data_IF_541268451975
#
_entry.id   IF_541268451975
#
_cell.length_a   1.000
_cell.length_b   1.000
_cell.length_c   1.000
_cell.angle_alpha   90.00
_cell.angle_beta   90.00
_cell.angle_gamma   90.00
#
_symmetry.space_group_name_H-M   'P 1'
#
loop_
_entity.id
_entity.type
_entity.pdbx_description
1 polymer ?
#
# COMPACT_ATOMS: atom_id res chain seq x y z
N UNK A 1 51.05 -6.79 -26.40
CA UNK A 1 50.65 -7.57 -24.82
C UNK A 1 49.11 -6.66 -24.64
N UNK A 2 49.29 -5.56 -25.66
CA UNK A 2 47.81 -4.65 -25.51
C UNK A 2 46.58 -5.48 -26.13
N UNK A 3 46.53 -6.37 -27.19
CA UNK A 3 45.40 -6.74 -27.46
C UNK A 3 45.09 -8.24 -26.57
N UNK A 4 46.05 -8.86 -25.80
CA UNK A 4 45.70 -9.93 -24.66
C UNK A 4 44.60 -9.39 -23.55
N UNK A 5 45.13 -8.10 -23.10
CA UNK A 5 44.21 -7.08 -22.26
C UNK A 5 42.52 -6.49 -22.99
N UNK A 6 42.95 -6.08 -24.61
CA UNK A 6 41.31 -5.82 -24.63
C UNK A 6 40.86 -6.53 -24.91
N UNK A 7 40.92 -8.04 -24.88
CA UNK A 7 40.10 -9.43 -25.23
C UNK A 7 39.66 -9.66 -23.89
N UNK A 8 40.35 -9.20 -22.70
CA UNK A 8 39.89 -9.57 -21.85
C UNK A 8 39.21 -8.82 -21.22
N UNK A 9 38.89 -7.28 -21.40
CA UNK A 9 38.04 -6.68 -21.13
C UNK A 9 36.82 -7.00 -21.71
N UNK A 10 36.60 -7.12 -23.46
CA UNK A 10 35.43 -7.64 -24.02
C UNK A 10 34.48 -8.89 -23.53
N UNK A 11 35.74 -9.54 -23.01
CA UNK A 11 34.65 -11.02 -22.39
C UNK A 11 34.38 -10.83 -20.97
N UNK A 12 35.28 -9.59 -19.92
CA UNK A 12 34.41 -9.18 -18.90
C UNK A 12 33.06 -8.13 -18.95
N UNK A 13 32.94 -7.54 -20.05
CA UNK A 13 31.80 -6.51 -20.42
C UNK A 13 31.21 -7.67 -21.11
N UNK A 14 31.31 -8.41 -21.85
CA UNK A 14 30.04 -9.67 -22.14
C UNK A 14 29.35 -10.08 -21.33
N UNK A 15 30.28 -10.59 -20.20
CA UNK A 15 30.21 -11.64 -18.87
C UNK A 15 28.78 -10.40 -17.88
N UNK A 16 29.15 -9.52 -17.95
CA UNK A 16 28.65 -8.36 -17.31
C UNK A 16 27.25 -8.05 -18.32
N UNK A 17 27.40 -7.81 -18.96
CA UNK A 17 26.03 -7.73 -19.40
C UNK A 17 24.95 -9.07 -19.98
N UNK A 18 25.81 -10.20 -20.21
CA UNK A 18 25.10 -11.12 -20.30
C UNK A 18 24.27 -11.47 -18.25
N UNK A 19 25.03 -11.14 -17.50
CA UNK A 19 24.65 -10.78 -16.16
C UNK A 19 23.03 -10.09 -15.98
N UNK A 20 23.57 -8.53 -16.61
CA UNK A 20 22.65 -7.66 -16.60
C UNK A 20 21.27 -8.26 -17.54
N UNK A 21 21.38 -9.31 -18.61
CA UNK A 21 20.46 -9.74 -19.57
C UNK A 21 20.09 -10.75 -18.44
N UNK A 22 20.35 -11.44 -17.92
CA UNK A 22 19.98 -13.37 -17.06
C UNK A 22 19.23 -12.47 -15.73
N UNK A 23 19.02 -10.83 -15.41
CA UNK A 23 18.13 -10.38 -14.42
C UNK A 23 17.18 -10.18 -15.77
N UNK A 24 16.34 -11.33 -15.40
CA UNK A 24 15.13 -11.76 -16.61
C UNK A 24 14.03 -10.50 -16.12
N UNK A 25 13.20 -9.73 -17.22
CA UNK A 25 12.53 -8.41 -17.29
C UNK A 25 11.55 -9.16 -15.79
N UNK A 26 11.26 -8.57 -14.80
CA UNK A 26 10.12 -8.96 -13.98
C UNK A 26 8.95 -8.18 -14.92
N UNK A 27 8.47 -8.74 -15.99
CA UNK A 27 7.16 -8.38 -17.08
C UNK A 27 6.53 -10.45 -16.85
N UNK A 28 5.91 -10.46 -16.02
CA UNK A 28 4.70 -10.36 -16.13
C UNK A 28 3.84 -11.18 -14.78
N UNK A 29 3.21 -9.73 -14.28
CA UNK A 29 2.52 -9.96 -13.11
C UNK A 29 1.38 -10.99 -13.36
N UNK A 30 1.59 -12.10 -13.22
CA UNK A 30 0.53 -13.50 -13.63
C UNK A 30 0.28 -14.39 -12.40
N UNK A 31 -0.45 -14.38 -11.45
CA UNK A 31 -0.51 -15.23 -9.97
C UNK A 31 -1.61 -14.44 -9.46
N UNK A 32 -2.15 -14.09 -9.66
CA UNK A 32 -3.51 -13.28 -9.04
C UNK A 32 -4.82 -12.16 -9.33
N UNK A 33 -4.26 -11.49 -10.70
CA UNK A 33 -4.80 -10.44 -11.10
C UNK A 33 -5.96 -11.22 -12.12
N UNK A 34 -7.09 -10.38 -12.00
CA UNK A 34 -8.19 -11.41 -13.21
C UNK A 34 -8.11 -10.45 -14.45
N UNK A 35 -8.02 -11.21 -15.76
CA UNK A 35 -7.94 -10.88 -17.37
C UNK A 35 -9.04 -9.76 -17.32
N UNK A 36 -8.32 -9.09 -17.84
CA UNK A 36 -9.10 -7.69 -18.00
C UNK A 36 -9.52 -6.51 -16.94
N UNK A 37 -8.94 -6.63 -15.45
CA UNK A 37 -9.53 -5.79 -14.96
C UNK A 37 -8.21 -4.72 -14.61
N UNK A 38 -7.02 -4.63 -14.92
CA UNK A 38 -5.94 -3.75 -15.37
C UNK A 38 -6.68 -2.53 -16.84
N UNK A 39 -7.15 -3.46 -17.53
CA UNK A 39 -7.49 -2.51 -19.16
C UNK A 39 -8.82 -1.79 -18.48
N UNK A 40 -9.32 -2.95 -17.76
CA UNK A 40 -10.57 -1.77 -17.02
C UNK A 40 -10.58 -0.64 -16.60
N UNK A 41 -9.57 -0.95 -15.21
CA UNK A 41 -9.13 0.70 -14.95
C UNK A 41 -8.46 1.45 -15.50
N UNK A 42 -7.59 1.04 -16.45
CA UNK A 42 -6.79 1.95 -17.60
C UNK A 42 -7.79 3.08 -18.53
N UNK A 43 -9.28 2.20 -18.19
CA UNK A 43 -10.15 2.98 -19.33
C UNK A 43 -11.31 3.49 -18.57
N UNK A 44 -11.38 3.08 -16.95
CA UNK A 44 -11.90 3.81 -16.09
C UNK A 44 -11.38 3.78 -15.12
N UNK A 45 -10.68 4.85 -14.69
CA UNK A 45 -9.90 5.23 -13.51
C UNK A 45 -10.29 5.96 -12.89
N UNK A 46 -11.87 6.58 -12.64
CA UNK A 46 -12.70 6.95 -11.48
C UNK A 46 -13.60 5.50 -11.07
N UNK A 47 -13.63 4.47 -11.64
CA UNK A 47 -14.09 3.26 -11.00
C UNK A 47 -13.06 2.97 -10.19
N UNK A 48 -13.99 3.14 -8.79
CA UNK A 48 -13.06 3.01 -7.49
C UNK A 48 -13.30 1.64 -7.07
N UNK A 49 -14.18 0.57 -7.30
CA UNK A 49 -14.70 -0.50 -6.60
C UNK A 49 -13.29 -1.53 -7.78
N UNK A 50 -13.12 -1.39 -8.93
CA UNK A 50 -11.90 -1.58 -9.71
C UNK A 50 -10.94 -1.47 -9.40
N UNK A 51 -10.25 -0.24 -8.86
CA UNK A 51 -8.91 0.61 -8.62
C UNK A 51 -8.96 -0.44 -7.42
N UNK A 52 -9.58 -0.73 -6.07
CA UNK A 52 -9.41 -1.21 -4.74
C UNK A 52 -9.25 -2.53 -5.43
N UNK A 53 -9.84 -3.52 -6.39
CA UNK A 53 -10.03 -4.90 -6.03
C UNK A 53 -8.92 -4.92 -6.90
N UNK A 54 -8.17 -4.31 -8.15
CA UNK A 54 -6.65 -4.03 -8.48
C UNK A 54 -5.84 -4.10 -7.55
N UNK A 55 -5.79 -2.87 -6.70
CA UNK A 55 -5.22 -2.42 -5.72
C UNK A 55 -4.43 -4.20 -4.30
N UNK A 56 -6.06 -4.41 -4.02
CA UNK A 56 -5.81 -5.52 -2.92
C UNK A 56 -5.08 -6.66 -4.07
N UNK A 57 -5.29 -7.08 -5.08
CA UNK A 57 -4.31 -8.22 -5.70
C UNK A 57 -2.74 -7.61 -6.13
N UNK A 58 -2.53 -6.73 -6.42
CA UNK A 58 -1.19 -6.31 -6.24
C UNK A 58 -1.00 -6.25 -4.93
N UNK A 59 -1.30 -6.09 -3.99
CA UNK A 59 -0.92 -6.12 -2.36
C UNK A 59 -0.53 -7.39 -1.72
N UNK A 60 -1.29 -8.28 -2.23
CA UNK A 60 -1.76 -9.81 -1.84
C UNK A 60 -0.29 -10.58 -2.90
N UNK A 61 -0.19 -10.12 -4.20
CA UNK A 61 1.14 -10.29 -5.17
C UNK A 61 2.58 -9.99 -4.73
N UNK A 62 2.25 -8.96 -3.63
CA UNK A 62 3.68 -8.78 -2.90
C UNK A 62 3.80 -7.25 -4.23
N UNK A 63 3.37 -6.07 -4.60
CA UNK A 63 3.82 -5.76 -5.56
C UNK A 63 3.58 -4.10 -4.92
N UNK A 64 3.76 -3.73 -4.24
CA UNK A 64 3.25 -2.38 -3.05
C UNK A 64 4.15 -1.15 -4.41
N UNK A 65 4.49 -1.57 -5.18
CA UNK A 65 5.38 0.14 -5.86
C UNK A 65 3.91 0.26 -6.86
N UNK A 66 3.48 -1.14 -7.45
CA UNK A 66 2.68 -0.90 -8.52
C UNK A 66 1.29 -0.41 -8.16
N UNK A 67 1.09 -0.69 -6.56
CA UNK A 67 0.03 0.27 -6.15
C UNK A 67 0.24 1.41 -6.29
N UNK A 68 0.92 2.15 -5.60
CA UNK A 68 1.80 2.99 -5.71
C UNK A 68 1.22 3.89 -7.07
N UNK A 69 1.95 3.27 -7.80
CA UNK A 69 1.71 3.83 -9.10
C UNK A 69 0.30 4.05 -9.38
N UNK A 70 -0.42 2.93 -9.53
CA UNK A 70 -2.00 2.84 -9.73
C UNK A 70 -2.75 3.92 -9.02
N UNK A 71 -2.62 3.95 -8.07
CA UNK A 71 -3.04 4.90 -7.21
C UNK A 71 -2.82 6.53 -7.66
N UNK A 72 -1.78 7.22 -7.93
CA UNK A 72 -1.10 8.32 -8.33
C UNK A 72 -1.52 8.50 -9.66
N UNK A 73 -2.02 7.62 -10.51
CA UNK A 73 -2.26 7.83 -12.12
C UNK A 73 -3.68 7.64 -12.16
N UNK A 74 -4.47 7.17 -11.09
CA UNK A 74 -6.10 7.24 -11.04
C UNK A 74 -6.56 8.79 -11.35
N UNK A 75 -8.00 8.95 -11.37
CA UNK A 75 -8.52 10.14 -11.29
C UNK A 75 -8.40 10.68 -9.55
N UNK A 76 -8.42 11.88 -9.72
CA UNK A 76 -8.24 12.79 -8.51
C UNK A 76 -9.62 12.95 -7.93
N UNK A 77 -10.43 12.36 -8.38
CA UNK A 77 -11.91 12.36 -7.43
C UNK A 77 -11.82 11.32 -6.18
N UNK A 78 -10.87 10.22 -6.83
CA UNK A 78 -10.83 9.00 -5.75
C UNK A 78 -9.79 9.54 -4.42
N UNK A 79 -8.86 10.80 -4.70
CA UNK A 79 -7.81 11.03 -3.44
C UNK A 79 -8.21 11.30 -2.49
N UNK A 80 -9.88 11.34 -2.26
CA UNK A 80 -10.14 11.83 -0.99
C UNK A 80 -10.61 10.75 -0.23
N UNK A 81 -10.63 9.49 -0.97
CA UNK A 81 -11.52 8.30 -0.67
C UNK A 81 -10.51 7.31 0.61
N UNK A 82 -11.46 6.70 1.26
CA UNK A 82 -10.50 6.84 3.60
C UNK A 82 -9.98 5.00 2.78
N UNK A 83 -10.86 4.36 1.90
CA UNK A 83 -10.13 3.45 1.37
C UNK A 83 -9.67 3.50 0.16
N UNK A 84 -9.40 4.51 -0.73
CA UNK A 84 -7.93 4.68 -1.41
C UNK A 84 -7.09 5.35 -0.74
N UNK A 85 -6.86 6.03 0.40
CA UNK A 85 -6.09 6.59 1.07
C UNK A 85 -5.40 5.41 2.24
N UNK A 86 -6.23 4.47 2.39
CA UNK A 86 -6.05 3.19 3.34
C UNK A 86 -5.19 2.34 1.82
N UNK A 87 -5.59 2.10 1.03
CA UNK A 87 -4.55 0.87 0.09
C UNK A 87 -3.61 1.71 -0.23
N UNK A 88 -3.11 2.64 -0.44
CA UNK A 88 -2.01 3.72 -0.12
C UNK A 88 -0.73 3.84 0.45
N UNK A 89 -1.74 3.52 1.76
CA UNK A 89 -0.74 3.55 3.26
C UNK A 89 -0.45 1.67 3.23
N UNK A 90 -0.85 0.66 2.74
CA UNK A 90 -0.75 -0.21 2.75
C UNK A 90 0.34 -0.92 2.04
N UNK A 91 0.36 0.11 0.80
CA UNK A 91 1.34 0.33 -0.05
C UNK A 91 2.87 0.98 0.19
N UNK A 92 2.51 1.86 0.81
CA UNK A 92 3.97 2.41 1.54
C UNK A 92 4.23 1.28 2.56
N UNK A 93 3.37 0.90 3.34
CA UNK A 93 3.82 0.08 4.53
C UNK A 93 4.56 -1.34 3.66
N UNK A 94 4.12 -1.83 2.88
CA UNK A 94 4.93 -2.92 1.83
C UNK A 94 6.45 -2.59 1.69
N UNK A 95 6.40 -0.77 1.12
CA UNK A 95 7.90 -0.37 0.71
C UNK A 95 8.69 -0.43 2.33
N UNK A 96 8.19 -0.14 3.31
CA UNK A 96 8.90 -0.38 4.62
C UNK A 96 8.86 1.11 4.42
N UNK A 97 7.59 2.21 3.97
CA UNK A 97 7.78 3.54 4.14
C UNK A 97 6.82 4.03 5.27
N UNK A 98 6.98 3.49 6.54
CA UNK A 98 6.33 3.88 7.74
C UNK A 98 5.54 4.81 8.29
N UNK A 99 6.76 5.81 8.10
CA UNK A 99 6.38 7.20 8.33
C UNK A 99 5.30 7.31 7.06
N UNK A 100 5.16 7.16 5.95
CA UNK A 100 4.24 7.92 5.26
C UNK A 100 2.73 6.85 4.85
N UNK A 101 3.27 5.22 5.32
CA UNK A 101 2.28 4.71 5.53
C UNK A 101 1.23 5.20 6.76
N UNK A 102 2.41 5.61 8.31
CA UNK A 102 1.26 6.45 9.41
C UNK A 102 0.37 7.55 8.87
N UNK A 103 1.07 8.17 8.35
CA UNK A 103 0.57 9.82 7.86
C UNK A 103 -1.03 9.25 7.10
N UNK A 104 -0.82 8.28 6.18
CA UNK A 104 -1.97 8.09 5.01
C UNK A 104 -2.88 7.35 6.08
N UNK A 105 -2.11 6.64 7.03
CA UNK A 105 -3.40 5.59 7.36
C UNK A 105 -4.16 6.58 8.32
N UNK A 106 -3.97 7.40 9.58
CA UNK A 106 -4.13 8.44 10.02
C UNK A 106 -5.34 9.47 9.47
N UNK A 107 -4.83 9.84 7.95
CA UNK A 107 -5.73 10.52 7.36
C UNK A 107 -7.03 9.85 7.04
N UNK A 108 -6.92 8.19 6.23
CA UNK A 108 -8.08 7.63 6.16
C UNK A 108 -9.27 6.89 7.23
N UNK A 109 -8.65 6.98 8.49
CA UNK A 109 -9.12 6.53 9.75
C UNK A 109 -10.11 7.68 9.87
N UNK A 110 -9.35 9.21 10.06
CA UNK A 110 -10.16 10.19 10.05
C UNK A 110 -11.31 11.25 9.70
N UNK A 111 -10.75 10.72 7.84
CA UNK A 111 -12.10 10.93 6.95
C UNK A 111 -13.48 9.83 7.25
N UNK A 112 -12.91 8.76 7.79
CA UNK A 112 -13.93 7.93 7.57
C UNK A 112 -15.07 8.26 8.65
N UNK A 113 -14.03 8.04 10.02
CA UNK A 113 -14.71 8.99 11.49
C UNK A 113 -15.52 10.36 11.30
N UNK A 114 -15.31 10.71 10.36
CA UNK A 114 -15.51 12.28 9.67
C UNK A 114 -17.20 11.92 9.23
N UNK A 115 -17.02 10.87 8.04
CA UNK A 115 -18.21 10.73 7.43
C UNK A 115 -19.35 9.52 8.76
N UNK A 116 -18.59 8.83 9.64
CA UNK A 116 -19.37 7.83 10.14
C UNK A 116 -19.95 8.98 10.86
N UNK A 117 -19.84 10.55 11.64
CA UNK A 117 -20.14 11.34 12.55
C UNK A 117 -19.90 10.84 14.04
N UNK A 118 -19.03 10.10 14.03
CA UNK A 118 -18.09 9.86 15.59
C UNK A 118 -18.49 11.72 16.33
N UNK A 119 -18.61 11.28 17.30
CA UNK A 119 -18.69 12.67 18.07
C UNK A 119 -16.96 13.74 18.52
N UNK A 120 -15.68 12.76 18.43
CA UNK A 120 -14.85 13.12 18.66
C UNK A 120 -14.05 13.22 17.24
N UNK A 121 -14.60 12.91 16.15
CA UNK A 121 -14.27 13.42 14.89
C UNK A 121 -13.30 14.39 14.18
N UNK A 122 -12.16 14.67 14.23
CA UNK A 122 -11.73 16.00 14.45
C UNK A 122 -11.86 16.68 13.21
N UNK A 123 -12.14 17.94 13.84
CA UNK A 123 -12.95 18.87 12.95
C UNK A 123 -12.58 19.90 11.69
N UNK A 124 -10.89 19.56 11.92
CA UNK A 124 -10.03 20.27 10.98
C UNK A 124 -9.84 19.69 9.84
N UNK A 125 -10.87 18.04 9.25
CA UNK A 125 -11.14 17.30 7.92
C UNK A 125 -12.16 17.56 7.64
N UNK A 126 -12.51 18.09 6.34
CA UNK A 126 -13.40 18.27 5.69
C UNK A 126 -14.44 16.97 5.75
N UNK A 127 -15.47 17.16 5.90
CA UNK A 127 -16.89 15.84 5.66
C UNK A 127 -16.60 15.26 4.04
N UNK A 128 -16.21 14.07 4.11
CA UNK A 128 -16.22 13.72 2.71
C UNK A 128 -17.70 13.49 1.97
N UNK A 129 -17.25 13.43 0.66
CA UNK A 129 -18.55 13.23 -0.41
C UNK A 129 -19.20 11.62 -0.14
N UNK A 130 -18.26 10.66 0.74
CA UNK A 130 -18.65 9.37 0.48
C UNK A 130 -19.25 8.66 2.06
N UNK A 131 -20.03 7.81 2.36
CA UNK A 131 -19.86 6.82 3.74
C UNK A 131 -18.94 6.12 3.83
N UNK A 132 -19.07 6.20 5.22
CA UNK A 132 -18.19 4.62 5.77
C UNK A 132 -18.52 3.71 6.75
N UNK A 133 -18.78 2.52 6.57
CA UNK A 133 -19.48 1.46 7.53
C UNK A 133 -18.70 1.53 8.62
N UNK A 134 -19.27 1.40 9.88
CA UNK A 134 -18.44 0.93 11.17
C UNK A 134 -17.60 -0.03 11.30
N UNK A 135 -17.55 -1.11 10.29
CA UNK A 135 -16.89 -2.54 9.70
C UNK A 135 -15.23 -1.64 9.15
N UNK A 136 -15.57 -1.03 8.10
CA UNK A 136 -14.81 -0.04 7.66
C UNK A 136 -13.78 0.85 8.52
N UNK A 137 -14.87 1.77 9.07
CA UNK A 137 -13.68 2.07 10.58
C UNK A 137 -13.17 1.28 11.14
N UNK A 138 -13.56 0.53 12.21
CA UNK A 138 -12.62 -0.68 13.11
C UNK A 138 -11.66 -1.42 12.26
N UNK A 139 -11.36 -1.77 10.63
CA UNK A 139 -10.77 -2.07 10.05
C UNK A 139 -9.08 -0.94 9.83
N UNK A 140 -9.51 0.55 9.28
CA UNK A 140 -8.92 1.64 8.94
C UNK A 140 -7.98 1.91 10.91
N UNK A 141 -9.08 2.24 11.94
CA UNK A 141 -8.70 2.29 13.16
C UNK A 141 -7.86 1.27 13.15
N UNK A 142 -7.87 -0.12 13.07
CA UNK A 142 -7.18 -1.16 13.32
C UNK A 142 -5.54 -0.85 12.85
N UNK A 143 -5.33 -0.44 11.36
CA UNK A 143 -4.61 -0.58 10.72
C UNK A 143 -3.66 1.09 11.17
N UNK A 144 -3.95 2.12 11.30
CA UNK A 144 -4.10 3.10 11.92
C UNK A 144 -2.59 3.07 12.88
N UNK A 145 -3.32 2.16 14.05
CA UNK A 145 -2.55 1.89 14.97
C UNK A 145 -1.44 0.58 14.83
N UNK A 146 -1.53 -0.14 14.44
CA UNK A 146 -0.34 -1.45 13.55
C UNK A 146 0.34 -0.40 13.10
N UNK A 147 0.33 0.68 12.62
CA UNK A 147 1.46 1.27 11.57
C UNK A 147 2.03 2.27 12.19
N UNK A 148 1.45 2.84 13.12
CA UNK A 148 1.94 3.65 14.25
C UNK A 148 2.89 2.67 14.76
N UNK A 149 2.51 1.53 15.41
CA UNK A 149 3.47 0.89 16.63
C UNK A 149 4.66 0.63 16.10
N UNK A 150 4.34 0.62 14.51
CA UNK A 150 5.35 -0.12 13.77
C UNK A 150 6.57 1.10 13.69
N UNK A 151 6.49 2.18 13.69
CA UNK A 151 6.85 3.49 13.30
C UNK A 151 7.42 3.82 14.61
N UNK A 152 6.55 3.61 16.09
CA UNK A 152 7.41 3.90 17.26
C UNK A 152 8.61 2.75 17.77
N UNK A 153 8.29 1.57 17.15
CA UNK A 153 9.53 0.49 17.29
C UNK A 153 10.79 0.59 16.57
N UNK A 154 10.32 1.58 15.23
CA UNK A 154 11.93 1.79 14.34
C UNK A 154 12.21 0.99 13.73
N UNK A 155 10.80 0.14 12.79
CA UNK A 155 10.76 -0.69 11.71
C UNK A 155 11.44 -0.10 10.83
N UNK A 156 12.34 -0.75 9.87
CA UNK A 156 12.92 -0.34 8.63
C UNK A 156 12.40 -1.09 7.55
N UNK A 157 11.95 -2.08 7.59
CA UNK A 157 11.40 -3.15 6.77
C UNK A 157 10.21 -3.51 6.66
N UNK A 158 9.42 -4.08 5.77
CA UNK A 158 8.28 -4.60 5.27
C UNK A 158 8.08 -5.65 5.91
N UNK A 159 9.31 -6.80 5.82
CA UNK A 159 9.50 -8.46 6.06
C UNK A 159 10.16 -8.69 7.45
N UNK A 160 10.06 -7.42 8.35
CA UNK A 160 10.75 -7.23 10.09
C UNK A 160 9.09 -8.35 10.32
N UNK A 161 9.55 -9.54 11.42
CA UNK A 161 9.03 -9.96 11.97
C UNK A 161 7.90 -9.49 13.32
N UNK A 162 8.00 -8.51 13.54
CA UNK A 162 7.47 -7.50 14.70
C UNK A 162 6.30 -7.37 14.21
N UNK A 163 5.75 -7.00 12.51
CA UNK A 163 5.08 -6.48 11.70
C UNK A 163 3.29 -7.31 12.11
N UNK A 164 3.97 -8.69 12.83
CA UNK A 164 2.62 -9.48 12.83
C UNK A 164 2.35 -9.23 14.16
N UNK A 165 3.18 -8.71 15.20
CA UNK A 165 3.04 -8.51 16.74
C UNK A 165 2.17 -7.20 16.30
N UNK A 166 2.42 -6.11 15.74
CA UNK A 166 2.02 -4.98 15.58
C UNK A 166 0.50 -4.94 15.53
N UNK A 167 0.22 -5.44 14.49
CA UNK A 167 -1.31 -5.75 14.10
C UNK A 167 -2.12 -6.75 15.35
N UNK A 168 -1.50 -7.50 15.88
CA UNK A 168 -2.22 -8.47 17.15
C UNK A 168 -2.63 -7.28 18.40
N UNK A 169 -1.41 -6.55 18.34
CA UNK A 169 -1.85 -5.65 19.35
C UNK A 169 -3.16 -4.28 19.04
N UNK A 170 -3.05 -4.20 17.95
CA UNK A 170 -4.11 -3.12 17.31
C UNK A 170 -5.70 -3.97 17.70
N UNK A 171 -5.22 -5.11 16.66
CA UNK A 171 -6.78 -5.95 17.22
C UNK A 171 -7.32 -6.04 18.78
N UNK A 172 -6.39 -6.63 19.38
CA UNK A 172 -6.49 -6.98 21.06
C UNK A 172 -7.30 -5.55 21.59
N UNK A 173 -6.67 -4.17 21.07
CA UNK A 173 -7.18 -3.08 21.61
C UNK A 173 -8.33 -2.78 21.08
N UNK A 174 -8.80 -3.04 20.07
CA UNK A 174 -9.89 -2.85 19.23
C UNK A 174 -11.13 -3.62 20.05
N UNK A 175 -11.13 -4.90 20.09
CA UNK A 175 -11.72 -5.99 20.84
C UNK A 175 -12.07 -5.42 22.64
N UNK A 176 -11.19 -4.61 22.98
CA UNK A 176 -11.59 -4.90 24.47
C UNK A 176 -12.55 -2.90 24.52
N UNK A 177 -12.10 -2.21 23.77
CA UNK A 177 -12.99 -0.78 23.40
C UNK A 177 -14.50 -1.08 23.29
N UNK A 178 -14.58 -2.15 22.23
CA UNK A 178 -16.34 -3.14 22.04
C UNK A 178 -16.64 -3.38 23.11
N UNK A 179 -15.56 -3.60 24.37
CA UNK A 179 -16.32 -4.28 25.08
C UNK A 179 -16.68 -3.82 26.21
N UNK A 180 -16.47 -2.45 26.50
CA UNK A 180 -16.71 -1.54 27.34
C UNK A 180 -18.32 -1.37 27.40
N UNK A 181 -19.13 -0.71 27.97
CA UNK A 181 -20.43 -0.85 27.99
C UNK A 181 -21.11 0.35 28.25
#
# INVERSE_FOLDING_TARGET
MEIRINLAIVGLLGTFWALLAASSPEGVVDGGVPVGLEDHVAHHPGDREALLELSDRYLDAGHPAVVLALIHAGEGSLSGHPLVAHRLSRAYEGLGRFGDAARTARLAERQCARAFGLGDAPTGTAVPDFDCTAGEYAMLETHARAVDLMLDWGMVSAGDPRRARAYSVALRRARVASFTP
#
